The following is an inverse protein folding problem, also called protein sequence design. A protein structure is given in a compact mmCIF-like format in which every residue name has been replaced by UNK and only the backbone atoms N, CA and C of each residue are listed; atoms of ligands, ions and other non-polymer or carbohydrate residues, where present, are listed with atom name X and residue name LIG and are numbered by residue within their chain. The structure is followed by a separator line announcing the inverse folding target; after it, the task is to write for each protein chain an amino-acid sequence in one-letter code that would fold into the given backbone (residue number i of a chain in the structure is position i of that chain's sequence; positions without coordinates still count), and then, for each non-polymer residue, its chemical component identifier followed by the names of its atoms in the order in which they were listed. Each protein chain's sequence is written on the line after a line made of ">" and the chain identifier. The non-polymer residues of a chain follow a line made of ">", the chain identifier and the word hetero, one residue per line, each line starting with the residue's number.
data_IF_590564954952
#
_entry.id   IF_590564954952
#
_cell.length_a   1.000
_cell.length_b   1.000
_cell.length_c   1.000
_cell.angle_alpha   90.00
_cell.angle_beta   90.00
_cell.angle_gamma   90.00
#
_symmetry.space_group_name_H-M   'P 1'
#
loop_
_entity.id
_entity.type
_entity.pdbx_description
1 polymer ?
#
# COMPACT_ATOMS: atom_id res chain seq x y z
N UNK A 1 -4.96 26.74 -41.06
CA UNK A 1 -4.52 25.22 -41.68
C UNK A 1 -3.26 24.44 -41.16
N UNK A 2 -1.81 25.23 -41.36
CA UNK A 2 -0.86 24.33 -40.06
C UNK A 2 -0.50 24.25 -38.89
N UNK A 3 -1.64 25.40 -38.45
CA UNK A 3 -1.83 25.55 -37.20
C UNK A 3 -2.76 23.93 -36.12
N UNK A 4 -3.70 24.24 -36.99
CA UNK A 4 -4.39 23.00 -36.83
C UNK A 4 -3.67 21.43 -36.75
N UNK A 5 -3.12 21.18 -37.50
CA UNK A 5 -2.35 20.38 -38.14
C UNK A 5 -1.06 20.06 -37.13
N UNK A 6 -0.51 20.85 -36.85
CA UNK A 6 0.84 20.71 -35.38
C UNK A 6 0.21 20.96 -34.03
N UNK A 7 -1.02 21.22 -33.84
CA UNK A 7 -1.66 21.18 -32.62
C UNK A 7 -2.22 19.92 -32.50
N UNK A 8 -2.87 19.12 -33.94
CA UNK A 8 -3.30 17.72 -33.77
C UNK A 8 -2.12 16.74 -33.76
N UNK A 9 -1.28 17.24 -34.26
CA UNK A 9 -0.11 16.32 -34.36
C UNK A 9 0.48 16.42 -32.82
N UNK A 10 0.66 17.16 -32.17
CA UNK A 10 1.25 17.71 -30.28
C UNK A 10 0.42 16.84 -29.92
N UNK A 11 -1.28 16.93 -29.80
CA UNK A 11 -2.36 15.96 -29.10
C UNK A 11 -2.10 14.99 -29.33
N UNK A 12 -1.49 14.32 -30.42
CA UNK A 12 -1.51 12.71 -30.71
C UNK A 12 -0.44 12.41 -30.32
N UNK A 13 1.20 12.94 -30.46
CA UNK A 13 2.23 12.40 -29.68
C UNK A 13 2.27 12.53 -28.09
N UNK A 14 0.96 13.64 -27.74
CA UNK A 14 1.05 13.90 -26.10
C UNK A 14 0.13 12.54 -26.14
N UNK A 15 -0.52 12.17 -26.39
CA UNK A 15 -1.27 10.51 -26.32
C UNK A 15 -0.67 8.80 -26.23
N UNK A 16 0.57 9.08 -27.48
CA UNK A 16 1.28 8.00 -27.50
C UNK A 16 2.39 7.78 -26.32
N UNK A 17 2.74 9.52 -25.95
CA UNK A 17 3.81 9.35 -24.97
C UNK A 17 3.27 8.57 -23.22
N UNK A 18 1.66 9.21 -23.44
CA UNK A 18 1.37 8.86 -21.96
C UNK A 18 0.92 7.58 -21.85
N UNK A 19 0.45 7.38 -22.95
CA UNK A 19 0.06 5.33 -23.66
C UNK A 19 1.30 4.56 -23.01
N UNK A 20 2.49 4.99 -24.17
CA UNK A 20 3.99 4.52 -23.44
C UNK A 20 4.28 4.75 -22.15
N UNK A 21 4.06 5.88 -21.02
CA UNK A 21 4.27 5.92 -19.97
C UNK A 21 3.33 4.88 -18.96
N UNK A 22 2.23 4.94 -19.35
CA UNK A 22 0.87 3.70 -18.94
C UNK A 22 2.07 2.53 -18.62
N UNK A 23 2.13 2.14 -19.93
CA UNK A 23 2.69 0.77 -20.10
C UNK A 23 4.27 0.55 -19.49
N UNK A 24 4.98 1.49 -19.20
CA UNK A 24 6.63 1.57 -18.54
C UNK A 24 6.63 1.62 -17.12
N UNK A 25 5.79 2.45 -16.92
CA UNK A 25 5.10 2.41 -15.35
C UNK A 25 4.70 1.49 -14.60
N UNK A 26 3.90 0.70 -15.53
CA UNK A 26 3.85 -0.65 -14.72
C UNK A 26 4.04 -1.75 -15.24
N UNK A 27 4.90 -2.15 -16.82
CA UNK A 27 5.74 -2.53 -16.97
C UNK A 27 7.06 -3.35 -16.05
N UNK A 28 6.77 -4.11 -15.57
CA UNK A 28 7.86 -4.67 -13.52
C UNK A 28 9.18 -5.09 -14.47
N UNK A 29 9.08 -5.39 -15.41
CA UNK A 29 10.35 -6.22 -16.16
C UNK A 29 11.47 -4.24 -16.15
N UNK A 30 11.34 -3.30 -16.66
CA UNK A 30 11.76 -2.63 -16.12
C UNK A 30 12.44 -1.43 -15.12
N UNK A 31 13.74 -1.09 -15.14
CA UNK A 31 14.45 -0.67 -14.07
C UNK A 31 13.51 0.17 -13.20
N UNK A 32 13.71 0.19 -11.86
CA UNK A 32 13.01 0.89 -11.01
C UNK A 32 12.73 2.44 -11.34
N UNK A 33 14.50 2.71 -12.00
CA UNK A 33 14.20 4.42 -11.89
C UNK A 33 13.58 5.09 -13.25
N UNK A 34 13.52 3.93 -14.62
CA UNK A 34 13.15 4.48 -15.35
C UNK A 34 11.45 4.06 -15.27
N UNK A 35 10.98 3.15 -14.38
CA UNK A 35 9.78 2.93 -14.23
C UNK A 35 9.04 3.98 -13.35
N UNK A 36 10.10 4.54 -12.52
CA UNK A 36 9.69 5.79 -11.47
C UNK A 36 9.78 6.97 -12.27
N UNK A 37 10.35 7.19 -13.51
CA UNK A 37 10.02 8.04 -14.35
C UNK A 37 8.75 8.28 -14.93
N UNK A 38 8.33 6.94 -15.61
CA UNK A 38 6.94 6.90 -16.33
C UNK A 38 5.63 6.72 -15.36
N UNK A 39 5.94 7.11 -14.16
CA UNK A 39 4.91 6.76 -12.78
C UNK A 39 4.72 8.75 -12.72
N UNK A 40 6.05 8.99 -13.05
CA UNK A 40 6.09 10.32 -12.33
C UNK A 40 5.47 11.38 -13.46
N UNK A 41 5.62 10.68 -15.11
CA UNK A 41 4.80 11.40 -15.85
C UNK A 41 3.55 11.09 -16.04
N UNK A 42 2.73 10.14 -15.86
CA UNK A 42 1.50 9.64 -15.97
C UNK A 42 0.84 10.52 -14.70
N UNK A 43 1.37 10.85 -13.74
CA UNK A 43 1.10 11.04 -12.50
C UNK A 43 0.67 12.59 -12.77
N UNK A 44 2.14 13.12 -13.12
CA UNK A 44 1.24 14.66 -13.57
C UNK A 44 0.70 14.87 -14.86
N UNK A 45 0.37 13.81 -15.98
CA UNK A 45 -0.78 14.00 -16.77
C UNK A 45 -1.93 13.77 -16.40
N UNK A 46 -2.23 13.00 -15.48
CA UNK A 46 -3.72 12.53 -14.68
C UNK A 46 -4.01 13.06 -13.46
N UNK A 47 -2.97 14.03 -12.54
CA UNK A 47 -3.30 14.80 -11.90
C UNK A 47 -4.11 16.11 -12.28
N UNK A 48 -3.63 16.38 -13.32
CA UNK A 48 -4.60 17.75 -14.51
C UNK A 48 -6.10 16.64 -14.92
N UNK A 49 -5.86 15.20 -14.98
CA UNK A 49 -7.53 15.05 -15.59
C UNK A 49 -8.05 14.93 -13.92
N UNK A 50 -7.71 14.43 -13.21
CA UNK A 50 -8.62 14.61 -11.75
C UNK A 50 -8.86 15.39 -11.18
N UNK A 51 -9.04 16.50 -12.03
CA UNK A 51 -8.80 18.09 -11.05
C UNK A 51 -10.27 18.33 -10.41
N UNK A 52 -10.78 18.01 -11.50
CA UNK A 52 -12.56 17.94 -11.04
C UNK A 52 -13.02 16.76 -9.72
N UNK A 53 -12.86 15.43 -9.72
CA UNK A 53 -12.52 14.84 -8.22
C UNK A 53 -11.67 15.82 -7.35
N UNK A 54 -10.52 16.19 -7.49
CA UNK A 54 -9.90 16.64 -6.47
C UNK A 54 -10.53 17.93 -5.71
N UNK A 55 -10.90 19.14 -6.91
CA UNK A 55 -12.04 20.21 -6.42
C UNK A 55 -13.52 19.97 -5.46
N UNK A 56 -13.96 18.73 -6.23
CA UNK A 56 -15.09 17.99 -5.49
C UNK A 56 -14.49 17.96 -3.87
N UNK A 57 -13.74 16.96 -3.59
CA UNK A 57 -13.32 16.38 -2.51
C UNK A 57 -12.71 17.92 -1.75
N UNK A 58 -11.82 18.64 -2.35
CA UNK A 58 -11.58 20.03 -2.03
C UNK A 58 -13.13 20.80 -1.10
N UNK A 59 -13.74 20.60 -1.63
CA UNK A 59 -15.58 21.29 -1.70
C UNK A 59 -15.91 21.15 -0.60
N UNK A 60 -15.95 19.57 -0.71
CA UNK A 60 -16.58 18.44 0.49
C UNK A 60 -16.10 18.67 1.64
N UNK A 61 -14.42 18.48 1.74
CA UNK A 61 -14.26 19.22 3.51
C UNK A 61 -14.10 20.20 3.88
N UNK A 62 -14.30 21.37 2.76
CA UNK A 62 -14.44 22.41 3.19
C UNK A 62 -15.83 23.11 3.68
N UNK A 63 -16.89 22.07 3.28
CA UNK A 63 -17.85 22.39 3.44
C UNK A 63 -18.58 21.29 5.20
N UNK A 64 -17.42 20.32 5.16
CA UNK A 64 -18.12 19.60 6.51
C UNK A 64 -17.12 20.30 7.77
N UNK A 65 -18.07 20.58 8.20
CA UNK A 65 -18.25 21.12 9.80
C UNK A 65 -16.62 20.55 10.32
N UNK A 66 -15.59 21.47 11.13
CA UNK A 66 -14.65 21.07 11.56
C UNK A 66 -14.62 19.25 12.03
N UNK A 67 -14.03 18.40 11.53
CA UNK A 67 -13.66 16.82 12.14
C UNK A 67 -13.57 16.65 13.90
N UNK A 68 -14.10 16.12 13.97
CA UNK A 68 -14.26 16.14 15.82
C UNK A 68 -12.36 16.00 15.69
N UNK A 69 -12.71 17.00 17.36
CA UNK A 69 -11.59 16.67 18.01
C UNK A 69 -11.69 15.18 19.16
N UNK A 70 -11.66 14.44 18.89
CA UNK A 70 -11.97 13.04 19.60
C UNK A 70 -10.78 12.09 19.56
N UNK A 71 -9.91 11.80 20.77
CA UNK A 71 -9.51 10.62 20.79
C UNK A 71 -9.87 9.43 20.10
N UNK A 72 -9.40 9.05 19.22
CA UNK A 72 -10.09 7.60 18.98
C UNK A 72 -9.70 6.17 19.55
N UNK A 73 -10.14 5.54 19.65
CA UNK A 73 -9.79 3.91 19.94
C UNK A 73 -8.46 3.49 18.79
N UNK A 74 -8.07 2.49 19.60
CA UNK A 74 -6.71 2.00 18.34
C UNK A 74 -7.23 0.95 17.42
N UNK A 75 -8.14 0.57 17.72
CA UNK A 75 -8.56 -0.22 17.31
C UNK A 75 -7.91 -1.74 16.78
N UNK A 76 -8.41 -3.02 16.55
CA UNK A 76 -7.84 -3.91 15.56
C UNK A 76 -6.75 -3.61 14.24
N UNK A 77 -5.90 -5.08 14.54
CA UNK A 77 -5.17 -4.90 12.80
C UNK A 77 -6.32 -5.25 11.83
N UNK A 78 -6.15 -4.52 10.59
CA UNK A 78 -7.15 -4.87 9.63
C UNK A 78 -6.42 -5.51 8.32
N UNK A 79 -6.55 -7.00 8.06
CA UNK A 79 -6.34 -7.36 6.75
C UNK A 79 -7.22 -7.49 5.71
N UNK A 80 -7.17 -7.80 4.35
CA UNK A 80 -8.33 -8.11 3.25
C UNK A 80 -7.84 -9.06 2.39
N UNK A 81 -8.49 -10.41 1.87
CA UNK A 81 -8.33 -11.15 1.06
C UNK A 81 -9.23 -11.33 0.40
N UNK A 82 -9.85 -10.84 -0.84
CA UNK A 82 -11.31 -11.41 -0.97
C UNK A 82 -11.97 -12.49 -1.34
N UNK A 83 -11.18 -13.63 -1.36
CA UNK A 83 -11.34 -14.63 -1.90
C UNK A 83 -10.78 -15.70 -0.51
N UNK A 84 -10.81 -15.16 0.76
CA UNK A 84 -10.02 -15.54 1.86
C UNK A 84 -8.80 -16.12 2.11
N UNK A 85 -8.08 -15.96 3.13
CA UNK A 85 -7.05 -15.96 3.80
C UNK A 85 -6.35 -17.75 2.95
N UNK A 86 -7.02 -18.87 2.78
CA UNK A 86 -7.01 -19.95 2.54
C UNK A 86 -6.81 -20.15 1.19
N UNK A 87 -7.48 -19.37 0.32
CA UNK A 87 -7.12 -19.63 -1.03
C UNK A 87 -6.22 -18.16 -1.20
N UNK A 88 -5.44 -17.44 -0.53
CA UNK A 88 -4.49 -16.73 -0.67
C UNK A 88 -3.18 -17.24 -1.65
N UNK A 89 -2.00 -16.87 -2.09
CA UNK A 89 -0.98 -17.44 -2.50
C UNK A 89 0.29 -17.92 -1.59
N UNK A 90 0.67 -18.92 -1.70
CA UNK A 90 1.33 -19.37 -0.64
C UNK A 90 1.94 -18.33 0.26
N UNK A 91 3.17 -17.64 -0.50
CA UNK A 91 3.54 -16.36 -0.16
C UNK A 91 2.90 -15.60 0.84
N UNK A 92 1.18 -15.00 0.52
CA UNK A 92 0.67 -14.14 1.03
C UNK A 92 -0.32 -14.96 2.22
N UNK A 93 -0.32 -16.30 2.35
CA UNK A 93 -0.28 -16.91 3.79
C UNK A 93 0.59 -16.58 4.45
N UNK A 94 2.07 -16.83 4.17
CA UNK A 94 3.32 -16.96 5.24
C UNK A 94 3.18 -15.42 5.37
N UNK A 95 2.91 -14.36 4.78
CA UNK A 95 2.30 -12.47 5.06
C UNK A 95 1.68 -13.13 6.15
N UNK A 96 0.51 -13.00 6.00
CA UNK A 96 -1.03 -13.24 6.69
C UNK A 96 0.01 -13.68 7.97
N UNK A 97 0.27 -15.02 8.41
CA UNK A 97 0.73 -15.71 9.53
C UNK A 97 2.00 -14.60 10.02
N UNK A 98 2.17 -13.92 9.50
CA UNK A 98 3.75 -13.30 10.07
C UNK A 98 2.91 -12.30 10.99
N UNK A 99 1.66 -11.33 10.57
CA UNK A 99 0.86 -10.64 11.31
C UNK A 99 0.57 -11.24 11.94
N UNK A 100 -0.05 -12.41 12.08
CA UNK A 100 -0.83 -13.28 13.25
C UNK A 100 -0.17 -13.40 14.48
N UNK A 101 1.25 -13.65 14.28
CA UNK A 101 2.81 -14.02 15.30
C UNK A 101 2.86 -12.73 16.05
N UNK A 102 2.62 -12.13 15.37
CA UNK A 102 3.27 -10.39 15.74
C UNK A 102 2.38 -9.59 16.22
N UNK A 103 0.80 -9.81 16.20
CA UNK A 103 -0.33 -8.78 16.79
C UNK A 103 -0.25 -8.62 17.86
N UNK A 104 1.16 -8.57 18.57
CA UNK A 104 0.88 -8.35 20.11
C UNK A 104 0.02 -8.16 21.19
N UNK A 105 -1.12 -9.12 21.22
CA UNK A 105 -2.16 -9.50 21.99
C UNK A 105 -3.59 -8.21 21.33
N UNK A 106 -3.41 -7.78 20.12
CA UNK A 106 -4.13 -6.89 19.40
C UNK A 106 -4.91 -8.41 18.72
N UNK A 107 -6.64 -8.06 18.56
CA UNK A 107 -7.74 -8.93 17.78
C UNK A 107 -6.86 -8.22 16.16
N UNK A 108 -6.52 -9.37 15.25
CA UNK A 108 -6.16 -9.62 14.27
C UNK A 108 -7.54 -10.00 13.01
N UNK A 109 -7.85 -9.11 12.03
CA UNK A 109 -9.16 -9.43 11.91
C UNK A 109 -9.04 -9.85 10.05
N UNK A 110 -9.28 -10.39 9.46
CA UNK A 110 -8.95 -10.46 7.76
C UNK A 110 -10.56 -10.59 6.80
N UNK A 111 -10.35 -9.77 6.62
CA UNK A 111 -11.69 -9.26 5.97
C UNK A 111 -11.83 -10.03 4.74
N UNK A 112 -13.13 -10.60 4.39
CA UNK A 112 -13.14 -11.39 2.70
C UNK A 112 -14.08 -10.39 1.97
N UNK A 113 -15.12 -10.94 0.75
CA UNK A 113 -15.57 -10.62 -0.10
C UNK A 113 -16.96 -10.55 0.87
N UNK A 114 -17.16 -11.63 1.48
CA UNK A 114 -18.22 -12.10 2.50
C UNK A 114 -18.01 -11.88 3.44
N UNK A 115 -17.48 -11.42 4.21
CA UNK A 115 -17.29 -10.45 5.83
C UNK A 115 -16.99 -8.90 5.82
N UNK A 116 -16.68 -8.31 4.41
CA UNK A 116 -16.57 -7.24 4.85
C UNK A 116 -17.99 -6.48 4.46
N UNK A 117 -18.93 -6.72 4.75
CA UNK A 117 -20.64 -6.22 4.40
C UNK A 117 -21.00 -6.38 6.47
N UNK A 118 -20.09 -6.62 7.30
CA UNK A 118 -20.66 -7.23 8.64
C UNK A 118 -20.29 -5.68 9.54
N UNK A 119 -18.99 -5.33 8.68
CA UNK A 119 -17.94 -4.12 9.42
C UNK A 119 -18.52 -2.66 8.74
N UNK A 120 -18.73 -2.90 7.12
CA UNK A 120 -19.07 -1.91 6.42
C UNK A 120 -20.39 -1.75 5.88
N UNK A 121 -21.00 -0.51 6.52
CA UNK A 121 -22.24 -0.38 5.05
C UNK A 121 -21.95 0.12 4.01
N UNK A 122 -21.88 -0.25 3.02
CA UNK A 122 -21.51 0.02 1.27
C UNK A 122 -22.34 0.44 0.67
N UNK A 123 -22.46 1.47 -0.03
CA UNK A 123 -23.85 1.44 -0.82
C UNK A 123 -23.86 0.65 -2.24
N UNK A 124 -24.88 -0.29 -2.28
CA UNK A 124 -25.54 -0.76 -3.34
C UNK A 124 -24.65 -0.61 -4.48
N UNK A 125 -25.01 0.53 -4.98
CA UNK A 125 -24.02 1.07 -6.01
C UNK A 125 -22.47 1.13 -6.08
N UNK A 126 -22.01 1.03 -5.38
CA UNK A 126 -20.39 0.77 -5.09
C UNK A 126 -20.31 -0.83 -4.90
N UNK A 127 -20.97 -1.26 -4.63
CA UNK A 127 -20.29 -3.03 -4.57
C UNK A 127 -20.70 -3.54 -5.61
N UNK A 128 -21.83 -2.95 -6.43
CA UNK A 128 -22.19 -3.32 -8.09
C UNK A 128 -20.72 -3.11 -8.88
N UNK A 129 -19.94 -2.60 -8.70
CA UNK A 129 -18.96 -1.55 -9.57
C UNK A 129 -17.55 -2.56 -9.23
N UNK A 130 -17.70 -3.14 -7.70
CA UNK A 130 -16.84 -3.76 -7.55
C UNK A 130 -16.08 -5.04 -8.66
N UNK A 131 -16.78 -6.20 -9.19
CA UNK A 131 -16.68 -6.95 -10.34
C UNK A 131 -15.70 -6.12 -11.38
N UNK A 132 -16.03 -4.93 -11.44
CA UNK A 132 -15.64 -4.01 -12.75
C UNK A 132 -14.40 -3.83 -12.07
N UNK A 133 -14.63 -3.21 -11.20
CA UNK A 133 -13.17 -1.98 -11.06
C UNK A 133 -11.87 -2.79 -10.08
N UNK A 134 -11.95 -3.57 -9.96
CA UNK A 134 -11.79 -4.87 -9.15
C UNK A 134 -11.12 -4.70 -7.63
N UNK A 135 -10.97 -5.73 -6.90
CA UNK A 135 -10.72 -6.06 -5.36
C UNK A 135 -9.26 -4.82 -4.92
N UNK A 136 -8.74 -4.89 -5.38
CA UNK A 136 -7.50 -3.90 -5.32
C UNK A 136 -7.50 -2.20 -4.84
N UNK A 137 -8.68 -1.73 -5.74
CA UNK A 137 -9.27 -0.71 -5.51
C UNK A 137 -10.22 -0.68 -4.71
N UNK A 138 -11.04 -1.04 -4.59
CA UNK A 138 -12.01 -1.35 -3.14
C UNK A 138 -11.43 -1.60 -2.10
N UNK A 139 -10.27 -3.01 -2.01
CA UNK A 139 -9.63 -1.97 -0.71
C UNK A 139 -9.02 -1.24 0.17
N UNK A 140 -8.79 -0.10 -1.11
CA UNK A 140 -8.61 1.22 -0.82
C UNK A 140 -9.33 1.68 0.00
N UNK A 141 -11.33 1.50 -0.65
CA UNK A 141 -12.36 2.16 0.17
C UNK A 141 -11.97 1.83 1.64
N UNK A 142 -11.76 0.21 1.54
CA UNK A 142 -12.43 -0.64 3.03
C UNK A 142 -11.74 -0.11 3.70
N UNK A 143 -10.32 0.18 3.64
CA UNK A 143 -9.66 0.72 4.72
C UNK A 143 -9.40 1.67 5.59
N UNK A 144 -10.14 2.94 4.48
CA UNK A 144 -10.39 4.22 4.89
C UNK A 144 -11.84 3.80 5.90
N UNK A 145 -12.60 3.43 5.73
CA UNK A 145 -13.85 3.18 5.94
C UNK A 145 -13.60 2.90 7.36
N UNK A 146 -12.55 1.57 7.60
CA UNK A 146 -11.99 1.00 8.79
C UNK A 146 -11.32 1.76 9.41
N UNK A 147 -10.18 2.24 9.07
CA UNK A 147 -9.66 2.99 9.83
C UNK A 147 -10.32 4.75 10.90
N UNK A 148 -11.19 4.67 9.58
CA UNK A 148 -12.52 6.01 10.00
C UNK A 148 -13.08 5.64 11.38
N UNK A 149 -13.81 4.44 11.31
CA UNK A 149 -14.82 3.84 12.08
C UNK A 149 -14.29 3.43 12.95
N UNK A 150 -13.26 2.12 13.17
CA UNK A 150 -13.23 1.50 13.83
C UNK A 150 -11.63 1.89 14.47
N UNK A 151 -10.54 3.20 14.10
CA UNK A 151 -9.44 3.02 13.91
C UNK A 151 -8.31 1.23 13.37
N UNK A 152 -7.80 1.24 14.23
CA UNK A 152 -6.71 0.13 14.03
C UNK A 152 -5.15 0.57 12.53
N UNK A 153 -4.65 -0.55 12.49
CA UNK A 153 -3.95 -0.51 11.64
C UNK A 153 -4.10 -1.47 10.38
N UNK A 154 -4.32 -1.05 9.12
CA UNK A 154 -4.32 -1.50 7.75
C UNK A 154 -3.10 -1.92 7.86
N UNK A 155 -3.22 -3.57 7.24
CA UNK A 155 -1.89 -4.57 6.87
C UNK A 155 -2.21 -4.94 5.86
N UNK A 156 -1.63 -4.54 4.28
CA UNK A 156 -1.76 -5.50 3.03
C UNK A 156 -1.30 -6.56 3.15
N UNK A 157 -2.43 -7.80 2.88
CA UNK A 157 -2.07 -8.84 3.04
C UNK A 157 -0.89 -9.71 2.47
N UNK A 158 0.28 -8.56 1.53
CA UNK A 158 1.02 -8.84 1.37
C UNK A 158 2.46 -8.45 1.99
N UNK A 159 2.17 -7.68 3.02
CA UNK A 159 2.54 -7.47 4.11
C UNK A 159 3.41 -8.74 4.95
N UNK A 160 4.34 -8.90 5.03
CA UNK A 160 5.58 -9.09 6.19
C UNK A 160 6.16 -8.65 7.16
N UNK A 161 5.55 -9.11 8.76
CA UNK A 161 6.21 -8.29 9.77
C UNK A 161 7.34 -9.18 10.10
N UNK A 162 8.32 -9.07 10.79
CA UNK A 162 9.58 -9.70 11.55
C UNK A 162 8.96 -9.82 13.03
N UNK A 163 8.59 -8.70 13.40
CA UNK A 163 8.54 -8.24 15.08
C UNK A 163 7.07 -7.48 15.25
N UNK A 164 6.39 -7.26 16.35
CA UNK A 164 5.40 -6.70 16.87
C UNK A 164 5.11 -5.11 15.91
N UNK A 165 4.28 -4.14 15.96
CA UNK A 165 4.21 -2.72 15.09
C UNK A 165 4.98 -2.22 16.54
N UNK A 166 5.72 -1.40 16.15
CA UNK A 166 6.48 -0.47 17.34
C UNK A 166 5.60 -0.01 17.69
N UNK A 167 5.39 0.08 19.12
CA UNK A 167 4.35 1.25 20.03
C UNK A 167 4.35 2.65 19.93
N UNK A 168 5.53 3.20 19.33
CA UNK A 168 5.31 4.59 18.79
C UNK A 168 4.48 4.83 17.74
N UNK A 169 4.24 3.84 17.00
CA UNK A 169 3.27 3.71 15.81
C UNK A 169 1.59 3.64 16.49
N UNK A 170 1.56 2.77 17.46
CA UNK A 170 0.25 2.27 18.09
C UNK A 170 0.15 4.00 18.90
N UNK A 171 0.80 4.42 19.44
CA UNK A 171 0.53 5.97 20.29
C UNK A 171 0.60 7.56 19.28
N UNK A 172 0.60 6.69 18.37
CA UNK A 172 0.37 8.02 17.03
C UNK A 172 -1.09 7.81 17.02
N UNK A 173 -1.70 8.99 16.56
CA UNK A 173 -3.06 9.55 16.18
C UNK A 173 -2.97 9.29 14.92
N UNK A 174 -1.98 9.10 14.12
CA UNK A 174 -2.05 8.55 12.15
C UNK A 174 -0.95 8.73 11.95
N UNK A 175 -0.71 7.59 10.89
CA UNK A 175 0.92 6.76 11.25
C UNK A 175 0.31 6.06 9.51
N UNK A 176 1.16 6.63 8.18
CA UNK A 176 1.59 6.11 7.39
C UNK A 176 3.03 6.05 6.43
N UNK A 177 3.75 4.97 5.91
CA UNK A 177 4.87 5.57 5.25
C UNK A 177 4.45 6.78 4.31
N UNK A 178 6.23 7.37 3.51
CA UNK A 178 5.85 8.45 2.85
C UNK A 178 7.07 7.82 1.27
N UNK A 179 6.56 8.01 0.55
CA UNK A 179 7.86 7.81 -0.79
C UNK A 179 8.77 9.26 -0.72
N UNK A 180 9.74 9.60 -0.83
CA UNK A 180 10.21 10.88 -0.45
C UNK A 180 10.15 11.65 -1.97
N UNK A 181 9.38 10.92 -2.63
CA UNK A 181 9.67 11.39 -4.41
C UNK A 181 8.34 11.76 -4.24
N UNK A 182 7.67 13.00 -4.86
CA UNK A 182 6.79 13.78 -5.65
C UNK A 182 6.86 12.45 -6.94
N UNK A 183 4.88 11.76 -7.34
CA UNK A 183 3.96 12.34 -6.47
C UNK A 183 3.41 11.37 -5.16
N UNK A 184 4.01 10.31 -5.33
CA UNK A 184 3.73 9.22 -4.13
C UNK A 184 3.46 10.08 -2.71
N UNK A 185 2.75 10.41 -2.10
CA UNK A 185 2.98 11.45 -1.15
C UNK A 185 2.80 10.46 0.41
N UNK A 186 2.31 9.24 0.06
CA UNK A 186 2.65 8.25 1.23
C UNK A 186 2.24 6.81 0.54
N UNK A 187 2.56 5.55 0.87
CA UNK A 187 2.17 4.46 1.17
C UNK A 187 0.91 3.39 1.66
N UNK A 188 -0.13 3.53 0.93
CA UNK A 188 -1.55 3.24 1.41
C UNK A 188 -1.24 1.39 2.01
N UNK A 189 -0.49 1.26 1.51
CA UNK A 189 -0.53 -0.55 2.33
C UNK A 189 -0.21 -0.88 3.53
N UNK A 190 0.36 0.29 4.35
CA UNK A 190 0.13 0.33 5.96
C UNK A 190 -0.51 1.68 6.21
N UNK A 191 -1.07 1.95 7.21
CA UNK A 191 -1.83 2.76 7.41
C UNK A 191 -2.48 2.76 9.04
N UNK A 192 -2.11 3.38 9.77
CA UNK A 192 -2.31 3.11 10.97
C UNK A 192 -3.51 4.79 11.61
N UNK A 193 -3.87 5.02 12.14
CA UNK A 193 -4.89 6.03 12.71
C UNK A 193 -6.20 5.39 14.16
N UNK A 194 -6.11 6.41 14.92
CA UNK A 194 -7.74 6.46 15.86
C UNK A 194 -8.40 6.85 15.07
N UNK A 195 -9.45 5.98 15.60
CA UNK A 195 -10.78 6.33 15.24
C UNK A 195 -11.27 7.50 15.09
N UNK A 196 -11.71 8.33 14.22
CA UNK A 196 -12.34 9.43 13.79
C UNK A 196 -11.25 10.77 13.89
N UNK A 197 -10.11 10.26 13.24
CA UNK A 197 -9.07 11.51 13.37
C UNK A 197 -9.49 11.90 12.47
N UNK A 198 -9.10 13.13 12.39
CA UNK A 198 -9.23 13.92 11.56
C UNK A 198 -9.15 13.62 9.87
N UNK A 199 -8.11 13.54 9.91
CA UNK A 199 -7.16 13.35 8.81
C UNK A 199 -7.75 12.16 7.73
N UNK A 200 -8.23 11.11 8.63
CA UNK A 200 -8.84 9.42 8.20
C UNK A 200 -10.05 10.33 7.91
N UNK A 201 -10.57 11.09 8.93
CA UNK A 201 -12.14 10.95 8.40
C UNK A 201 -12.49 12.15 6.91
N UNK A 202 -11.59 12.91 7.26
CA UNK A 202 -11.78 13.77 5.88
C UNK A 202 -11.25 12.69 4.58
N UNK A 203 -10.43 12.10 4.67
CA UNK A 203 -9.99 11.33 3.21
C UNK A 203 -11.21 10.21 3.33
N UNK A 204 -11.65 9.37 4.08
CA UNK A 204 -12.45 8.95 4.18
C UNK A 204 -13.73 9.47 3.59
N UNK A 205 -14.36 10.17 3.75
CA UNK A 205 -15.88 10.85 3.24
C UNK A 205 -14.78 11.49 1.56
N UNK A 206 -14.17 12.19 1.53
CA UNK A 206 -13.91 12.51 0.10
C UNK A 206 -13.62 11.16 -1.23
N UNK A 207 -12.93 10.10 -0.34
CA UNK A 207 -12.85 8.75 -1.35
C UNK A 207 -14.24 8.09 -1.09
N UNK A 208 -15.40 7.72 -0.52
CA UNK A 208 -16.75 7.64 -0.26
C UNK A 208 -17.83 7.88 -1.56
N UNK A 209 -17.48 9.72 -1.01
CA UNK A 209 -18.10 10.63 -2.79
C UNK A 209 -17.96 10.30 -3.88
N UNK A 210 -16.22 10.15 -3.99
CA UNK A 210 -15.27 9.81 -5.10
C UNK A 210 -16.22 8.69 -5.71
N UNK A 211 -16.00 7.83 -5.02
CA UNK A 211 -16.56 6.04 -5.42
C UNK A 211 -18.32 6.07 -5.91
N UNK A 212 -18.66 7.35 -5.42
CA UNK A 212 -20.51 7.51 -5.30
C UNK A 212 -20.56 8.04 -6.64
N UNK A 213 -19.86 8.89 -7.22
CA UNK A 213 -19.65 9.98 -8.05
C UNK A 213 -18.95 9.01 -9.56
N UNK A 214 -18.30 8.69 -9.36
CA UNK A 214 -17.57 7.70 -10.29
C UNK A 214 -18.54 7.27 -11.25
N UNK A 215 -17.86 7.27 -12.53
CA UNK A 215 -18.48 6.74 -13.96
C UNK A 215 -17.84 5.18 -14.54
N UNK A 216 -16.54 5.29 -14.03
CA UNK A 216 -15.38 4.85 -14.59
C UNK A 216 -14.32 4.48 -13.15
N UNK A 217 -13.38 3.30 -13.80
CA UNK A 217 -12.67 2.94 -12.36
C UNK A 217 -11.94 4.00 -12.43
N UNK A 218 -11.62 4.82 -11.36
CA UNK A 218 -10.11 5.89 -11.11
C UNK A 218 -8.88 5.30 -11.73
N UNK A 219 -7.99 6.35 -11.58
CA UNK A 219 -6.56 5.63 -11.91
C UNK A 219 -6.25 5.13 -10.92
N UNK A 220 -5.03 4.41 -11.06
CA UNK A 220 -4.68 3.27 -9.96
C UNK A 220 -3.88 4.61 -8.56
N UNK A 221 -3.57 5.87 -9.39
CA UNK A 221 -2.76 6.72 -8.21
C UNK A 221 -3.99 7.28 -7.38
N UNK A 222 -5.45 7.46 -7.69
CA UNK A 222 -6.79 8.18 -7.43
C UNK A 222 -6.58 8.33 -5.85
N UNK A 223 -6.41 7.44 -5.32
CA UNK A 223 -6.19 7.61 -3.90
C UNK A 223 -5.24 8.79 -3.12
N UNK A 224 -3.94 8.95 -3.81
CA UNK A 224 -2.87 10.33 -3.22
C UNK A 224 -3.17 11.49 -4.04
N UNK A 225 -4.18 11.27 -5.09
CA UNK A 225 -4.57 12.64 -5.65
C UNK A 225 -5.54 13.32 -4.49
N UNK A 226 -6.61 12.25 -4.23
CA UNK A 226 -7.36 13.06 -3.57
C UNK A 226 -7.21 13.11 -1.63
N UNK A 227 -6.05 12.33 -1.44
CA UNK A 227 -5.53 12.42 -0.03
C UNK A 227 -4.31 14.01 -0.19
N UNK A 228 -4.04 14.42 -0.92
CA UNK A 228 -3.12 15.84 -1.54
C UNK A 228 -4.51 16.51 -1.37
N UNK A 229 -5.32 16.34 -1.91
CA UNK A 229 -6.25 17.34 -2.13
C UNK A 229 -7.35 17.87 -0.87
N UNK A 230 -7.48 16.38 0.13
CA UNK A 230 -7.82 16.52 1.21
C UNK A 230 -6.91 17.64 2.64
N UNK A 231 -6.03 17.09 2.54
CA UNK A 231 -4.68 17.98 3.13
C UNK A 231 -4.35 19.66 2.64
N UNK A 232 -4.33 20.20 1.06
CA UNK A 232 -4.59 20.99 0.90
C UNK A 232 -5.83 22.05 0.78
N UNK A 233 -6.90 21.74 1.95
CA UNK A 233 -7.93 21.77 1.39
C UNK A 233 -8.31 22.91 2.38
N UNK A 234 -7.32 22.35 3.93
CA UNK A 234 -7.83 23.10 5.25
C UNK A 234 -6.19 23.04 5.37
N UNK A 235 -6.07 24.57 6.32
CA UNK A 235 -5.02 24.82 7.40
C UNK A 235 -4.69 23.20 8.42
N UNK A 236 -5.86 23.11 9.36
CA UNK A 236 -5.79 22.39 9.89
C UNK A 236 -5.16 20.89 9.53
N UNK A 237 -5.73 20.56 8.42
CA UNK A 237 -5.14 18.77 7.77
C UNK A 237 -4.00 19.05 7.30
N UNK A 238 -3.67 19.95 7.19
CA UNK A 238 -2.50 20.57 6.28
C UNK A 238 -1.14 20.47 7.49
N UNK A 239 -1.69 20.92 8.75
CA UNK A 239 -1.12 21.15 10.04
C UNK A 239 -0.70 19.27 10.38
N UNK A 240 -1.86 19.08 10.63
CA UNK A 240 -1.60 17.39 10.65
C UNK A 240 -0.56 16.32 10.36
N UNK A 241 -1.00 16.92 8.62
CA UNK A 241 -0.55 15.53 7.97
C UNK A 241 1.08 16.60 8.46
N UNK A 242 1.86 17.50 8.49
CA UNK A 242 3.63 17.82 8.75
C UNK A 242 3.80 17.66 9.96
N UNK A 243 2.79 17.65 10.86
CA UNK A 243 3.13 16.56 11.84
C UNK A 243 3.47 14.65 12.70
N UNK A 244 3.13 14.68 10.69
CA UNK A 244 3.12 12.91 11.10
C UNK A 244 4.50 12.70 10.57
N UNK A 245 5.57 12.14 11.41
CA UNK A 245 6.39 12.07 11.19
C UNK A 245 7.24 11.26 9.96
N UNK A 246 8.07 11.79 9.63
CA UNK A 246 8.48 10.78 7.77
C UNK A 246 9.34 9.87 8.02
N UNK A 247 8.85 8.45 7.59
CA UNK A 247 9.47 7.15 7.48
C UNK A 247 9.20 7.00 5.75
N UNK A 248 10.51 6.31 5.47
CA UNK A 248 10.77 6.35 3.95
C UNK A 248 9.64 4.89 3.69
N UNK A 249 9.34 4.36 2.62
CA UNK A 249 8.20 3.53 2.27
C UNK A 249 9.47 2.89 1.24
N UNK A 250 10.53 3.19 1.15
CA UNK A 250 11.52 2.47 0.18
C UNK A 250 12.03 1.02 0.34
N UNK A 251 12.74 1.34 2.27
CA UNK A 251 13.19 0.12 3.20
C UNK A 251 12.34 -0.76 2.99
N UNK A 252 11.08 -0.65 2.97
CA UNK A 252 9.87 -1.78 3.14
C UNK A 252 9.82 -2.53 2.01
N UNK A 253 10.23 -2.02 0.64
CA UNK A 253 10.69 -2.67 -0.21
C UNK A 253 11.56 -3.18 -0.89
N UNK A 254 12.86 -3.41 -0.41
CA UNK A 254 13.67 -3.89 0.03
C UNK A 254 14.15 -5.85 -0.37
N UNK A 255 12.69 -6.59 0.38
CA UNK A 255 12.58 -8.16 0.24
C UNK A 255 12.44 -8.58 -1.02
N UNK A 256 11.44 -7.67 -1.01
CA UNK A 256 10.62 -7.64 -2.64
C UNK A 256 11.38 -7.42 -3.84
N UNK A 257 12.42 -6.70 -3.82
CA UNK A 257 13.61 -6.52 -5.07
C UNK A 257 14.48 -7.85 -4.81
N UNK A 258 14.24 -8.64 -3.84
CA UNK A 258 15.05 -9.86 -3.98
C UNK A 258 14.15 -10.98 -4.38
N UNK A 259 12.91 -10.91 -4.00
CA UNK A 259 11.92 -12.45 -4.87
C UNK A 259 12.13 -13.01 -5.51
N UNK A 260 12.90 -12.77 -6.88
CA UNK A 260 13.57 -13.39 -7.61
C UNK A 260 14.68 -14.13 -7.95
N UNK A 261 15.68 -13.62 -7.01
CA UNK A 261 16.97 -13.81 -6.50
C UNK A 261 17.13 -15.35 -5.77
N UNK A 262 18.02 -16.42 -6.26
CA UNK A 262 18.48 -17.63 -5.10
C UNK A 262 18.58 -16.92 -3.92
N UNK A 263 18.14 -17.67 -2.73
CA UNK A 263 17.55 -17.44 -1.34
C UNK A 263 19.03 -17.26 -1.19
N UNK A 264 19.07 -16.23 0.42
CA UNK A 264 20.61 -16.42 1.06
C UNK A 264 20.17 -15.84 2.52
N UNK A 265 20.22 -16.85 3.70
CA UNK A 265 19.65 -16.44 4.95
C UNK A 265 20.35 -15.39 5.69
N UNK A 266 21.79 -15.08 5.03
CA UNK A 266 22.53 -14.09 5.82
C UNK A 266 21.73 -12.58 5.14
N UNK A 267 21.67 -12.69 3.79
CA UNK A 267 20.83 -11.55 3.43
C UNK A 267 19.32 -11.40 3.52
N UNK A 268 18.78 -12.08 3.86
CA UNK A 268 17.20 -12.07 4.11
C UNK A 268 17.04 -11.75 5.84
N UNK A 269 17.93 -12.10 6.59
CA UNK A 269 17.82 -11.55 8.01
C UNK A 269 18.64 -9.92 7.87
N UNK A 270 19.72 -9.50 7.24
CA UNK A 270 20.29 -8.16 7.21
C UNK A 270 18.62 -6.80 6.54
N UNK A 271 18.03 -7.75 5.78
CA UNK A 271 17.01 -6.89 5.46
C UNK A 271 16.08 -6.90 6.58
N UNK A 272 15.85 -8.36 7.46
CA UNK A 272 14.95 -7.70 8.42
C UNK A 272 15.01 -6.88 9.71
N UNK A 273 16.31 -6.84 9.72
CA UNK A 273 16.94 -6.19 10.60
C UNK A 273 16.99 -4.68 10.67
N UNK A 274 17.29 -4.34 9.19
CA UNK A 274 16.62 -3.18 8.65
C UNK A 274 15.67 -2.37 9.10
N UNK A 275 14.71 -3.16 8.80
CA UNK A 275 13.26 -2.83 8.78
C UNK A 275 12.55 -4.47 8.99
N UNK A 276 11.72 -3.95 10.35
CA UNK A 276 10.81 -5.07 10.55
C UNK A 276 9.20 -5.25 10.26
N UNK A 277 9.36 -4.78 8.89
CA UNK A 277 8.44 -4.80 7.94
C UNK A 277 8.99 -4.85 6.40
N UNK A 278 7.87 -5.51 5.66
CA UNK A 278 8.22 -5.53 3.86
C UNK A 278 7.21 -6.05 3.33
N UNK A 279 6.91 -4.86 2.39
CA UNK A 279 5.75 -5.15 1.70
C UNK A 279 6.29 -5.95 -0.12
N UNK A 280 5.43 -7.41 0.42
CA UNK A 280 6.11 -8.12 -0.97
C UNK A 280 5.22 -8.51 -2.32
N UNK A 281 5.35 -9.23 -2.60
CA UNK A 281 4.16 -9.38 -3.69
C UNK A 281 4.44 -10.92 -4.46
N UNK A 282 3.26 -11.62 -4.91
CA UNK A 282 2.97 -12.74 -5.38
C UNK A 282 2.98 -12.95 -6.50
N UNK A 283 2.74 -11.53 -7.55
CA UNK A 283 2.91 -11.85 -8.80
C UNK A 283 4.38 -11.81 -9.50
N UNK A 284 4.89 -12.64 -9.37
CA UNK A 284 6.15 -12.79 -10.09
C UNK A 284 5.91 -13.54 -11.58
N UNK A 285 6.41 -13.05 -12.68
CA UNK A 285 6.34 -13.04 -14.07
C UNK A 285 7.82 -13.82 -14.54
N UNK A 286 8.45 -13.68 -14.37
CA UNK A 286 10.00 -14.55 -14.48
C UNK A 286 10.64 -15.13 -13.15
N UNK A 287 10.69 -16.32 -12.57
CA UNK A 287 11.92 -16.94 -12.31
C UNK A 287 13.04 -17.07 -12.86
N UNK A 288 13.93 -16.48 -12.34
CA UNK A 288 15.20 -16.46 -12.82
C UNK A 288 15.61 -17.93 -13.19
N UNK A 289 15.84 -18.64 -14.30
CA UNK A 289 16.71 -20.05 -14.06
C UNK A 289 17.17 -19.87 -12.85
N UNK A 290 17.24 -20.59 -11.64
CA UNK A 290 18.33 -21.22 -10.63
C UNK A 290 18.15 -22.61 -10.27
N UNK A 291 19.16 -22.36 -10.51
CA UNK A 291 19.73 -24.09 -9.70
C UNK A 291 19.16 -24.10 -8.41
N UNK A 292 18.47 -23.21 -7.48
CA UNK A 292 18.54 -23.52 -6.08
C UNK A 292 17.02 -22.61 -5.59
N UNK A 293 16.68 -23.27 -4.79
CA UNK A 293 15.64 -22.34 -4.00
C UNK A 293 15.97 -20.58 -4.30
N UNK A 294 14.68 -19.82 -4.68
CA UNK A 294 14.72 -18.33 -4.68
C UNK A 294 13.85 -17.82 -3.42
N UNK A 295 13.99 -16.20 -3.09
CA UNK A 295 13.69 -15.87 -1.90
C UNK A 295 12.09 -16.26 -1.96
N UNK A 296 11.18 -16.38 -3.02
CA UNK A 296 9.96 -16.39 -3.31
C UNK A 296 9.35 -17.58 -2.73
N UNK A 297 10.16 -18.73 -3.25
CA UNK A 297 10.35 -20.36 -2.94
C UNK A 297 10.16 -20.49 -1.57
N UNK A 298 11.36 -19.71 -1.09
CA UNK A 298 11.42 -19.99 0.75
C UNK A 298 10.03 -19.16 1.56
N UNK A 299 9.72 -18.21 0.53
CA UNK A 299 9.00 -17.56 1.72
C UNK A 299 7.77 -18.00 1.66
N UNK A 300 7.04 -19.24 0.19
CA UNK A 300 6.06 -19.62 -0.07
C UNK A 300 5.86 -20.60 0.87
N UNK A 301 6.90 -21.46 1.30
CA UNK A 301 7.18 -22.85 2.36
C UNK A 301 6.90 -22.05 4.10
N UNK A 302 7.16 -20.96 3.87
CA UNK A 302 6.93 -20.14 5.58
C UNK A 302 7.95 -19.73 5.87
N UNK A 303 8.05 -18.67 7.04
CA UNK A 303 9.12 -17.96 7.46
C UNK A 303 10.71 -18.90 7.61
N UNK A 304 11.75 -18.69 7.22
CA UNK A 304 12.81 -19.02 6.81
C UNK A 304 13.61 -19.20 8.45
N UNK A 305 13.50 -20.68 8.94
CA UNK A 305 14.18 -20.74 9.99
C UNK A 305 15.49 -20.54 9.97
N UNK A 306 16.05 -20.31 11.17
CA UNK A 306 17.62 -20.32 11.29
C UNK A 306 18.39 -21.46 10.61
N UNK A 307 20.01 -21.16 9.12
CA UNK A 307 20.32 -22.58 9.52
C UNK A 307 20.76 -23.30 10.32
N UNK A 308 20.72 -24.55 10.74
CA UNK A 308 21.38 -25.36 11.45
C UNK A 308 23.05 -25.35 10.91
N UNK A 309 23.48 -24.43 11.67
CA UNK A 309 25.00 -24.49 12.02
C UNK A 309 25.63 -25.79 12.67
N UNK A 310 26.54 -27.05 12.12
CA UNK A 310 26.97 -27.88 12.59
C UNK A 310 27.49 -27.19 13.41
N UNK A 311 27.09 -27.58 15.11
CA UNK A 311 28.02 -27.48 15.87
C UNK A 311 28.78 -28.34 15.84
N UNK A 312 30.20 -28.58 14.97
CA UNK A 312 30.97 -29.68 15.15
C UNK A 312 32.11 -29.50 13.89
N UNK A 313 33.10 -28.64 13.82
CA UNK A 313 34.03 -28.82 13.20
C UNK A 313 34.85 -29.02 14.46
N UNK A 314 35.30 -30.57 14.53
CA UNK A 314 36.58 -31.02 14.78
C UNK A 314 37.77 -29.60 15.29
N UNK A 315 38.20 -29.05 16.52
CA UNK A 315 39.54 -28.95 16.79
C UNK A 315 40.32 -30.25 16.78
N UNK A 316 40.88 -29.90 15.35
CA UNK A 316 42.35 -30.43 15.46
C UNK A 316 43.50 -29.55 16.76
N UNK A 317 43.23 -30.84 17.57
CA UNK A 317 44.68 -30.83 18.65
C UNK A 317 45.28 -31.25 17.90
N UNK A 318 46.37 -29.58 17.78
CA UNK A 318 47.72 -30.17 17.19
C UNK A 318 48.97 -30.55 18.51
N UNK A 319 48.77 -32.11 18.80
CA UNK A 319 49.75 -32.69 19.73
C UNK A 319 50.93 -32.13 18.64
N UNK A 320 51.83 -31.34 19.38
CA UNK A 320 53.19 -31.72 20.29
C UNK A 320 53.43 -30.56 20.81
#
# INVERSE_FOLDING_TARGET
>A
MQDYLVQGMRRSAGRMRLLLATHVAVAPFLPWSLRRRAIALQMRTNSAQHLAARYAAINHCKSVEKPPLRQGQLGPIWQFWAQGAEKAPPIVQTCLSSVEMNAGGRKRIVLTAETVGDYLDIPGRVMDRIPFWGWTKFSNLARLMLLERYGGTWIDATVLIDRAIPQWIEESDFFVFRWPYDPRVLANWFMHARSETPLTVAISAAYQDYWLRAEKPGDYFMFHYLFEAVVLAQHRLSKLWKDVPFHSAATPHELQALLGQPFEYDLYRSVLDRSWIQKLTYKLETAMPSTGPTFISRLSEGLPPAPHYLEGQPTYAMGV
#
